data_IF_162053194591
#
_entry.id   IF_162053194591
#
_cell.length_a   1.000
_cell.length_b   1.000
_cell.length_c   1.000
_cell.angle_alpha   90.00
_cell.angle_beta   90.00
_cell.angle_gamma   90.00
#
_symmetry.space_group_name_H-M   'P 1'
#
loop_
_entity.id
_entity.type
_entity.pdbx_description
1 polymer ?
#
# COMPACT_ATOMS: atom_id res chain seq x y z
N UNK A 1 -51.28 0.33 -41.68
CA UNK A 1 -52.54 0.75 -42.04
C UNK A 1 -52.96 -0.33 -40.75
N UNK A 2 -53.28 0.13 -39.57
CA UNK A 2 -54.06 -0.54 -38.42
C UNK A 2 -53.86 0.54 -37.19
N UNK A 3 -54.56 1.24 -36.97
CA UNK A 3 -55.85 1.60 -36.31
C UNK A 3 -55.85 1.81 -34.80
N UNK A 4 -55.80 2.80 -34.11
CA UNK A 4 -56.10 3.70 -32.63
C UNK A 4 -56.87 2.57 -31.57
N UNK A 5 -56.79 2.70 -30.79
CA UNK A 5 -57.54 2.66 -28.93
C UNK A 5 -57.11 3.45 -28.19
N UNK A 6 -57.09 4.49 -28.17
CA UNK A 6 -57.10 5.58 -27.25
C UNK A 6 -58.53 5.32 -25.98
N UNK A 7 -58.28 4.91 -24.96
CA UNK A 7 -59.15 4.36 -24.25
C UNK A 7 -59.32 5.40 -22.84
N UNK A 8 -60.22 6.73 -23.00
CA UNK A 8 -60.53 7.91 -21.69
C UNK A 8 -61.36 7.50 -20.84
N UNK A 9 -61.61 7.26 -19.60
CA UNK A 9 -62.68 7.31 -18.88
C UNK A 9 -63.22 8.52 -18.27
N UNK A 10 -63.94 9.08 -17.96
CA UNK A 10 -64.33 10.70 -17.86
C UNK A 10 -65.08 10.49 -16.68
N UNK A 11 -64.95 11.79 -15.86
CA UNK A 11 -65.65 12.40 -14.80
C UNK A 11 -67.27 11.67 -14.27
N UNK A 12 -67.19 11.87 -13.08
CA UNK A 12 -67.80 12.94 -12.40
C UNK A 12 -68.30 12.78 -11.31
N UNK A 13 -67.84 13.72 -10.29
CA UNK A 13 -68.27 14.37 -9.04
C UNK A 13 -69.71 13.57 -8.23
N UNK A 14 -69.91 14.30 -7.00
CA UNK A 14 -70.30 15.39 -5.98
C UNK A 14 -70.26 15.15 -4.73
N UNK A 15 -70.36 15.93 -3.76
CA UNK A 15 -70.24 16.07 -2.23
C UNK A 15 -70.60 16.18 -1.60
N UNK A 16 -69.94 15.59 -0.43
CA UNK A 16 -71.33 16.55 0.78
C UNK A 16 -69.80 16.01 2.45
N UNK A 17 -69.98 17.30 3.26
CA UNK A 17 -69.41 17.55 4.19
C UNK A 17 -69.46 16.93 5.77
N UNK A 18 -68.45 16.94 6.60
CA UNK A 18 -68.47 16.00 8.02
C UNK A 18 -67.65 17.40 8.68
N UNK A 19 -67.27 17.87 9.14
CA UNK A 19 -66.36 18.89 9.96
C UNK A 19 -66.11 17.87 11.14
N UNK A 20 -64.40 18.20 11.54
CA UNK A 20 -63.99 17.58 13.46
C UNK A 20 -62.65 18.17 12.92
N UNK A 21 -62.86 18.80 14.46
CA UNK A 21 -60.92 19.50 13.96
C UNK A 21 -60.10 18.79 15.21
N UNK A 22 -58.91 19.44 14.59
CA UNK A 22 -57.74 19.40 16.08
C UNK A 22 -55.96 18.85 15.40
N UNK A 23 -55.11 20.06 14.64
CA UNK A 23 -54.34 20.29 15.46
C UNK A 23 -52.70 18.73 14.80
N UNK A 24 -51.97 19.78 13.75
CA UNK A 24 -50.63 19.69 13.95
C UNK A 24 -49.98 21.00 12.74
N UNK A 25 -49.29 22.00 13.13
CA UNK A 25 -48.75 22.56 11.89
C UNK A 25 -46.81 22.24 11.72
N UNK A 26 -48.07 21.56 10.87
CA UNK A 26 -46.31 20.58 9.83
C UNK A 26 -46.45 21.73 9.29
N UNK A 27 -44.88 22.43 9.28
CA UNK A 27 -44.35 22.98 8.98
C UNK A 27 -43.70 22.36 7.32
N UNK A 28 -44.25 22.42 6.38
CA UNK A 28 -43.93 21.42 5.10
C UNK A 28 -43.06 22.58 4.47
N UNK A 29 -41.66 22.27 4.94
CA UNK A 29 -40.39 22.92 4.33
C UNK A 29 -40.43 22.31 3.00
N UNK A 30 -41.10 22.58 1.37
CA UNK A 30 -40.85 22.51 0.76
C UNK A 30 -39.60 21.73 -0.06
N UNK A 31 -39.36 21.09 0.11
CA UNK A 31 -38.01 20.18 -0.24
C UNK A 31 -37.93 20.09 -1.58
N UNK A 32 -37.12 21.64 -1.95
CA UNK A 32 -36.69 21.29 -3.14
C UNK A 32 -35.95 19.98 -3.80
N UNK A 33 -36.08 19.36 -4.49
CA UNK A 33 -34.65 18.01 -5.17
C UNK A 33 -33.74 19.08 -5.08
N UNK A 34 -33.04 19.36 -3.77
CA UNK A 34 -31.60 19.56 -4.02
C UNK A 34 -31.12 18.39 -4.42
N UNK A 35 -30.32 18.42 -6.09
CA UNK A 35 -29.34 18.03 -6.13
C UNK A 35 -27.76 18.46 -5.16
N UNK A 36 -27.98 17.41 -4.24
CA UNK A 36 -26.72 17.17 -3.57
C UNK A 36 -26.24 16.03 -4.42
N UNK A 37 -24.92 17.22 -4.84
CA UNK A 37 -23.91 16.14 -5.36
C UNK A 37 -23.57 14.97 -4.20
N UNK A 38 -24.11 13.98 -4.69
CA UNK A 38 -23.74 13.01 -3.67
C UNK A 38 -22.53 12.71 -3.09
N UNK A 39 -22.88 13.09 -1.58
CA UNK A 39 -21.90 12.75 -0.56
C UNK A 39 -21.25 11.53 -0.55
N UNK A 40 -19.88 11.84 -1.41
CA UNK A 40 -19.18 10.36 -1.54
C UNK A 40 -18.56 10.11 -0.19
N UNK A 41 -19.17 9.45 0.57
CA UNK A 41 -18.92 8.46 1.48
C UNK A 41 -17.78 8.40 1.50
N UNK A 42 -16.53 8.77 1.60
CA UNK A 42 -14.86 8.01 1.79
C UNK A 42 -15.37 6.31 1.34
N UNK A 43 -15.23 5.88 0.89
CA UNK A 43 -14.71 4.30 0.70
C UNK A 43 -14.30 3.60 1.82
N UNK A 44 -14.76 3.27 3.18
CA UNK A 44 -13.60 2.64 3.74
C UNK A 44 -13.10 1.50 3.08
N UNK A 45 -11.53 1.71 3.11
CA UNK A 45 -11.33 0.41 2.56
C UNK A 45 -11.45 -0.96 3.46
N UNK A 46 -11.96 -2.07 2.68
CA UNK A 46 -13.17 -3.00 2.42
C UNK A 46 -12.07 -3.95 2.58
N UNK A 47 -10.53 -3.69 2.46
CA UNK A 47 -9.67 -4.66 2.64
C UNK A 47 -8.18 -3.96 2.89
N UNK A 48 -7.41 -4.41 3.18
CA UNK A 48 -6.02 -4.30 3.86
C UNK A 48 -5.39 -3.85 2.55
N UNK A 49 -5.30 -4.82 1.55
CA UNK A 49 -4.91 -4.59 0.14
C UNK A 49 -5.44 -3.36 -0.71
N UNK A 50 -6.66 -2.64 -0.21
CA UNK A 50 -7.43 -1.42 -0.99
C UNK A 50 -6.79 -0.23 -0.87
N UNK A 51 -6.64 0.25 -2.16
CA UNK A 51 -5.87 2.05 -2.38
C UNK A 51 -5.02 1.77 -3.66
N UNK A 52 -3.90 2.57 -3.00
CA UNK A 52 -3.37 2.83 -4.11
C UNK A 52 -1.57 2.53 -3.81
N UNK A 53 -1.16 1.59 -5.06
CA UNK A 53 0.10 1.15 -4.67
C UNK A 53 1.16 1.55 -5.88
N UNK A 54 2.40 1.86 -5.56
CA UNK A 54 3.23 2.29 -6.88
C UNK A 54 4.49 1.04 -6.65
N UNK A 55 4.84 1.13 -8.14
CA UNK A 55 5.70 0.35 -8.37
C UNK A 55 7.41 0.89 -8.74
N UNK A 56 8.30 1.13 -8.80
CA UNK A 56 9.76 1.57 -8.65
C UNK A 56 9.57 2.63 -10.38
N UNK A 57 9.00 2.24 -11.22
CA UNK A 57 9.22 2.54 -12.31
C UNK A 57 8.26 3.88 -12.52
N UNK A 58 7.67 4.26 -11.13
CA UNK A 58 5.96 5.51 -10.62
C UNK A 58 5.00 4.88 -11.55
N UNK A 59 4.80 3.50 -11.87
CA UNK A 59 3.32 3.00 -12.24
C UNK A 59 2.42 2.90 -10.69
N UNK A 60 0.99 3.42 -11.34
CA UNK A 60 0.31 3.45 -10.10
C UNK A 60 -0.68 1.95 -10.27
N UNK A 61 -0.69 1.21 -9.78
CA UNK A 61 -1.66 0.41 -9.44
C UNK A 61 -2.83 0.51 -8.27
N UNK A 62 -4.02 0.50 -8.69
CA UNK A 62 -5.24 0.64 -7.97
C UNK A 62 -5.94 -0.95 -7.94
N UNK A 63 -6.14 -0.61 -6.29
CA UNK A 63 -6.75 -1.63 -5.92
C UNK A 63 -8.59 -1.23 -4.76
N UNK A 64 -9.40 -1.80 -5.77
CA UNK A 64 -10.75 -1.34 -5.55
C UNK A 64 -11.63 -2.62 -4.97
N UNK A 65 -12.33 -2.79 -3.88
CA UNK A 65 -13.74 -3.82 -4.34
C UNK A 65 -13.00 -4.96 -5.03
N UNK A 66 -12.13 -5.54 -5.00
CA UNK A 66 -11.84 -6.77 -6.23
C UNK A 66 -11.30 -6.57 -7.37
N UNK A 67 -11.35 -5.27 -8.06
CA UNK A 67 -11.18 -4.55 -8.98
C UNK A 67 -9.55 -3.88 -9.17
N UNK A 68 -9.04 -4.61 -10.02
CA UNK A 68 -7.18 -3.98 -10.16
C UNK A 68 -7.28 -3.35 -11.12
N UNK A 69 -6.80 -2.19 -11.24
CA UNK A 69 -6.00 -1.29 -12.29
C UNK A 69 -4.80 -0.44 -12.55
N UNK A 70 -3.91 -0.49 -13.53
CA UNK A 70 -2.62 -0.08 -13.78
C UNK A 70 -2.92 1.08 -14.52
N UNK A 71 -1.96 2.21 -13.84
CA UNK A 71 -1.92 3.63 -15.22
C UNK A 71 -0.78 4.19 -14.80
N UNK A 72 -0.30 4.81 -15.68
CA UNK A 72 1.04 5.36 -15.84
C UNK A 72 0.65 6.69 -15.08
N UNK A 73 1.78 6.99 -14.42
CA UNK A 73 1.74 8.70 -13.35
C UNK A 73 1.35 9.76 -14.39
N UNK A 74 2.04 9.62 -15.40
CA UNK A 74 2.49 11.14 -16.68
C UNK A 74 1.05 11.33 -17.20
N UNK A 75 0.82 10.04 -17.65
CA UNK A 75 -0.52 10.36 -18.33
C UNK A 75 -1.95 9.59 -18.41
N UNK A 76 -1.71 9.32 -17.16
CA UNK A 76 -3.11 8.63 -16.16
C UNK A 76 -3.65 7.33 -17.25
N UNK A 77 -2.75 6.94 -18.40
CA UNK A 77 -3.12 5.80 -19.39
C UNK A 77 -3.30 4.94 -18.68
N UNK A 78 -4.70 4.23 -18.71
CA UNK A 78 -4.77 2.42 -18.38
C UNK A 78 -3.68 1.04 -19.27
N UNK A 79 -3.02 0.67 -18.16
CA UNK A 79 -1.62 -0.46 -19.41
C UNK A 79 -2.43 -1.41 -18.98
N UNK A 80 -3.26 -2.09 -17.36
CA UNK A 80 -3.60 -3.09 -17.25
C UNK A 80 -5.20 -2.63 -16.37
N UNK A 81 -5.81 -3.73 -17.01
CA UNK A 81 -7.23 -3.88 -16.12
C UNK A 81 -7.47 -5.23 -15.04
N UNK A 82 -8.24 -5.71 -14.31
CA UNK A 82 -8.02 -6.76 -13.94
C UNK A 82 -8.94 -7.21 -12.45
N UNK A 83 -9.16 -8.13 -11.91
CA UNK A 83 -9.70 -8.48 -10.40
C UNK A 83 -8.43 -9.37 -9.59
N UNK A 84 -8.48 -8.81 -8.16
CA UNK A 84 -7.79 -9.39 -7.29
C UNK A 84 -8.40 -10.23 -6.32
N UNK A 85 -7.97 -11.21 -5.89
CA UNK A 85 -8.46 -11.98 -4.36
C UNK A 85 -7.38 -12.49 -3.33
N UNK A 86 -7.61 -11.90 -2.45
CA UNK A 86 -6.71 -12.62 -1.40
C UNK A 86 -6.84 -14.13 -0.95
N UNK A 87 -6.33 -14.61 -1.17
CA UNK A 87 -5.81 -15.99 -0.79
C UNK A 87 -5.11 -16.71 0.43
N UNK A 88 -4.86 -17.25 1.29
CA UNK A 88 -4.93 -17.87 2.56
C UNK A 88 -2.81 -17.25 2.76
N UNK A 89 -2.59 -16.99 3.90
CA UNK A 89 -1.12 -16.90 3.91
C UNK A 89 -0.55 -15.17 3.30
N UNK A 90 -1.36 -14.67 3.59
CA UNK A 90 -1.33 -13.04 2.54
C UNK A 90 -0.56 -13.02 1.92
N UNK A 91 -1.23 -13.82 0.50
CA UNK A 91 -0.97 -13.62 -1.21
C UNK A 91 -2.28 -13.18 -1.53
N UNK A 92 -2.04 -12.32 -2.21
CA UNK A 92 -3.13 -11.79 -3.28
C UNK A 92 -2.57 -12.24 -4.96
N UNK A 93 -3.57 -13.02 -4.83
CA UNK A 93 -3.72 -13.44 -6.72
C UNK A 93 -4.53 -12.51 -7.58
N UNK A 94 -3.74 -12.20 -8.70
CA UNK A 94 -3.97 -10.82 -9.16
C UNK A 94 -4.18 -11.56 -10.71
N UNK A 95 -5.33 -11.42 -11.46
CA UNK A 95 -5.75 -11.93 -12.53
C UNK A 95 -5.74 -10.42 -13.76
N UNK A 96 -4.80 -9.60 -14.27
CA UNK A 96 -4.72 -8.87 -15.27
C UNK A 96 -4.40 -9.12 -16.69
N UNK A 97 -5.00 -7.76 -17.37
CA UNK A 97 -5.15 -8.09 -18.70
C UNK A 97 -4.26 -6.52 -19.16
N UNK A 98 -3.59 -6.62 -20.08
CA UNK A 98 -2.94 -5.55 -19.97
C UNK A 98 -3.87 -5.06 -21.69
N UNK A 99 -3.73 -4.01 -21.66
CA UNK A 99 -5.02 -3.07 -22.67
C UNK A 99 -3.70 -2.62 -23.73
N UNK A 100 -2.51 -2.50 -23.21
CA UNK A 100 -1.57 -2.35 -24.97
C UNK A 100 -1.20 -3.36 -25.41
N UNK A 101 -1.34 -5.10 -24.94
CA UNK A 101 -0.18 -6.28 -25.46
C UNK A 101 -1.86 -7.42 -25.68
N UNK A 102 -3.00 -6.90 -25.13
CA UNK A 102 -4.27 -7.93 -25.23
C UNK A 102 -4.15 -9.12 -24.69
N UNK A 103 -3.51 -9.18 -23.81
CA UNK A 103 -2.37 -10.66 -23.12
C UNK A 103 -3.15 -10.62 -21.94
N UNK A 104 -3.51 -12.24 -21.01
CA UNK A 104 -3.76 -12.05 -19.86
C UNK A 104 -2.78 -12.76 -19.20
N UNK A 105 -2.45 -12.40 -17.61
CA UNK A 105 -1.02 -12.68 -16.47
C UNK A 105 -1.77 -12.63 -15.46
N UNK A 106 -1.52 -13.96 -14.58
CA UNK A 106 -1.74 -13.91 -13.32
C UNK A 106 -0.15 -13.59 -12.69
N UNK A 107 -0.22 -12.79 -11.52
CA UNK A 107 0.36 -12.07 -10.41
C UNK A 107 0.27 -12.94 -9.30
N UNK A 108 1.30 -13.51 -8.59
CA UNK A 108 0.95 -13.98 -7.04
C UNK A 108 1.63 -12.71 -5.96
N UNK A 109 1.22 -11.88 -5.74
CA UNK A 109 1.49 -11.01 -4.49
C UNK A 109 1.61 -11.07 -3.44
N UNK A 110 3.14 -11.42 -2.45
CA UNK A 110 3.22 -12.11 -1.07
C UNK A 110 3.02 -10.49 -0.44
N UNK A 111 1.75 -10.16 0.81
CA UNK A 111 2.11 -8.81 1.47
C UNK A 111 3.14 -9.34 2.32
N UNK A 112 4.06 -8.32 2.36
CA UNK A 112 4.96 -8.29 3.64
C UNK A 112 4.27 -7.40 4.65
N UNK A 113 4.22 -6.22 4.71
CA UNK A 113 3.52 -5.53 4.91
C UNK A 113 2.28 -4.36 4.69
N UNK A 114 1.41 -3.77 5.35
CA UNK A 114 0.48 -3.28 5.03
C UNK A 114 0.94 -1.87 4.14
N UNK A 115 2.25 -1.64 3.83
CA UNK A 115 3.00 -0.51 3.22
C UNK A 115 3.33 -0.96 1.74
N UNK A 116 3.42 -2.98 1.87
CA UNK A 116 4.49 -3.26 0.99
C UNK A 116 4.37 -4.75 0.87
N UNK A 117 4.64 -4.82 -0.60
CA UNK A 117 4.04 -6.33 -1.26
C UNK A 117 5.19 -6.62 -2.22
N UNK A 118 5.56 -7.85 -2.36
CA UNK A 118 6.21 -8.61 -3.23
C UNK A 118 5.22 -9.50 -4.46
N UNK A 119 5.70 -8.66 -5.99
CA UNK A 119 4.80 -9.30 -6.51
C UNK A 119 5.37 -10.23 -7.56
N UNK A 120 5.05 -11.80 -7.91
CA UNK A 120 5.83 -12.70 -8.80
C UNK A 120 4.68 -13.04 -9.88
N UNK A 121 5.01 -12.72 -11.13
CA UNK A 121 4.04 -12.62 -12.28
C UNK A 121 4.21 -13.81 -12.69
N UNK A 122 3.65 -14.62 -13.03
CA UNK A 122 3.50 -15.55 -14.00
C UNK A 122 4.90 -15.74 -15.27
N UNK A 123 5.59 -14.69 -15.79
CA UNK A 123 6.22 -14.38 -16.38
C UNK A 123 6.77 -13.42 -16.10
N UNK A 124 8.27 -13.15 -16.45
CA UNK A 124 9.00 -11.87 -16.31
C UNK A 124 9.68 -11.63 -14.42
N UNK A 125 10.19 -10.69 -14.36
CA UNK A 125 11.01 -10.19 -13.02
C UNK A 125 10.06 -10.65 -12.11
N UNK A 126 9.95 -10.61 -10.77
CA UNK A 126 9.30 -10.14 -9.73
C UNK A 126 9.62 -8.62 -9.66
N UNK A 127 8.87 -7.92 -8.96
CA UNK A 127 8.48 -6.70 -8.89
C UNK A 127 8.16 -6.40 -7.18
N UNK A 128 7.96 -5.54 -6.60
CA UNK A 128 7.71 -4.77 -5.32
C UNK A 128 6.48 -3.68 -5.63
N UNK A 129 5.72 -3.50 -5.11
CA UNK A 129 4.89 -2.37 -4.69
C UNK A 129 4.74 -1.59 -3.05
N UNK A 130 4.34 -0.02 -3.15
CA UNK A 130 4.54 0.40 -2.07
C UNK A 130 3.31 0.92 -1.83
N UNK A 131 2.54 1.11 -0.72
CA UNK A 131 1.36 1.87 -0.38
C UNK A 131 1.75 3.56 0.46
N UNK A 132 1.77 4.30 -0.31
CA UNK A 132 2.36 5.95 0.62
C UNK A 132 1.30 6.22 1.44
N UNK A 133 0.23 5.65 1.45
CA UNK A 133 -1.20 6.04 2.92
C UNK A 133 -0.45 5.66 4.05
N UNK A 134 0.27 4.29 3.89
CA UNK A 134 0.60 3.79 5.23
C UNK A 134 2.04 3.03 5.26
N UNK A 135 2.47 3.95 4.12
CA UNK A 135 4.09 3.53 4.12
C UNK A 135 4.96 4.60 5.69
N UNK A 136 5.88 4.52 5.98
CA UNK A 136 6.24 5.24 7.23
C UNK A 136 7.03 6.77 5.83
N UNK A 137 7.16 8.21 6.56
CA UNK A 137 7.22 9.12 6.03
C UNK A 137 9.09 8.68 5.70
N UNK A 138 8.68 9.37 4.13
CA UNK A 138 10.89 8.91 3.88
C UNK A 138 10.76 7.77 3.10
N UNK A 139 9.92 6.69 3.45
CA UNK A 139 9.89 5.47 2.81
C UNK A 139 9.64 5.62 0.81
N UNK A 140 11.02 4.97 0.67
CA UNK A 140 11.28 4.94 -0.79
C UNK A 140 10.80 3.44 -1.00
N UNK A 141 10.34 2.82 -2.71
CA UNK A 141 10.48 1.32 -2.87
C UNK A 141 12.35 1.07 -2.79
N UNK A 142 13.52 1.99 -2.90
CA UNK A 142 14.30 1.54 -2.97
C UNK A 142 15.16 1.30 -1.37
N UNK A 143 14.34 1.27 -0.66
CA UNK A 143 14.24 0.84 1.23
C UNK A 143 13.98 -0.54 0.98
N UNK A 144 12.63 -0.90 0.29
CA UNK A 144 12.29 -2.09 0.15
C UNK A 144 13.20 -3.38 0.92
N UNK A 145 14.32 -3.40 0.35
CA UNK A 145 15.00 -4.83 0.26
C UNK A 145 15.49 -4.87 1.95
N UNK A 146 15.34 -3.53 2.73
CA UNK A 146 15.90 -3.58 3.57
C UNK A 146 14.45 -3.59 4.72
N UNK A 147 13.52 -3.11 4.20
CA UNK A 147 11.95 -3.58 5.12
C UNK A 147 11.60 -4.95 5.02
N UNK A 148 11.87 -5.72 3.92
CA UNK A 148 11.52 -7.17 3.82
C UNK A 148 12.66 -7.79 4.71
N UNK A 149 13.90 -7.42 4.72
CA UNK A 149 14.83 -8.03 5.60
C UNK A 149 14.54 -8.33 7.21
N UNK A 150 13.88 -6.19 7.54
CA UNK A 150 13.44 -6.41 8.90
C UNK A 150 12.13 -7.00 9.34
N UNK A 151 11.19 -7.11 8.28
CA UNK A 151 9.69 -7.76 8.28
C UNK A 151 10.27 -9.66 8.60
N UNK A 152 10.82 -10.22 8.19
CA UNK A 152 11.57 -11.50 8.05
C UNK A 152 11.90 -11.89 9.42
N UNK A 153 12.86 -10.72 10.39
CA UNK A 153 13.27 -10.55 11.45
C UNK A 153 12.44 -10.43 12.85
N UNK A 154 11.37 -9.77 12.13
CA UNK A 154 10.51 -9.52 12.99
C UNK A 154 9.28 -11.07 13.18
N UNK A 155 9.05 -11.14 12.00
CA UNK A 155 8.31 -12.94 12.12
C UNK A 155 9.33 -13.83 12.74
N UNK A 156 10.55 -14.07 13.34
CA UNK A 156 11.06 -14.97 14.01
C UNK A 156 12.06 -16.16 13.13
N UNK A 157 12.25 -15.43 11.86
CA UNK A 157 12.92 -16.24 10.31
C UNK A 157 14.17 -15.67 10.88
N UNK A 158 15.12 -15.72 11.28
CA UNK A 158 16.53 -15.41 11.33
C UNK A 158 16.97 -15.61 10.02
N UNK A 159 17.35 -15.08 9.23
CA UNK A 159 18.14 -14.53 8.18
C UNK A 159 19.96 -14.85 8.77
N UNK A 160 20.50 -15.94 7.85
CA UNK A 160 21.69 -16.74 8.47
C UNK A 160 22.47 -15.84 7.71
N UNK A 161 23.26 -14.91 8.09
CA UNK A 161 24.48 -14.47 7.67
C UNK A 161 24.52 -12.89 7.26
N UNK A 162 23.51 -12.17 7.79
CA UNK A 162 23.86 -10.33 7.93
C UNK A 162 24.83 -10.03 9.21
N UNK A 163 25.80 -9.92 9.47
CA UNK A 163 26.97 -9.55 10.38
C UNK A 163 26.85 -8.20 10.57
N UNK A 164 25.91 -6.91 11.63
CA UNK A 164 25.57 -5.89 11.17
C UNK A 164 26.97 -5.28 12.27
N UNK A 165 28.22 -4.84 11.28
CA UNK A 165 29.55 -4.13 12.02
C UNK A 165 28.88 -3.13 13.10
N UNK A 166 29.28 -3.21 14.34
CA UNK A 166 29.12 -2.48 15.31
C UNK A 166 28.54 -2.54 16.42
N UNK A 167 27.79 -3.08 16.49
CA UNK A 167 26.54 -3.19 18.17
C UNK A 167 27.56 -3.34 19.02
N UNK A 168 27.99 -2.77 20.20
CA UNK A 168 28.59 -3.58 21.16
C UNK A 168 27.54 -4.47 22.14
N UNK A 169 28.27 -5.69 22.59
CA UNK A 169 27.49 -6.83 23.04
C UNK A 169 27.77 -6.45 24.50
N UNK A 170 26.20 -6.03 24.90
CA UNK A 170 25.92 -5.91 26.48
C UNK A 170 25.84 -7.21 26.75
N UNK A 171 26.67 -7.52 28.20
CA UNK A 171 25.83 -8.80 28.77
C UNK A 171 26.98 -10.16 29.02
N UNK A 172 28.37 -9.86 29.89
CA UNK A 172 28.61 -10.82 30.43
C UNK A 172 28.88 -10.62 31.96
N UNK A 173 27.96 -11.75 32.95
CA UNK A 173 28.19 -11.58 34.18
C UNK A 173 29.52 -12.17 34.43
N UNK A 174 30.41 -11.65 34.72
CA UNK A 174 31.46 -12.20 35.45
C UNK A 174 31.50 -12.31 36.71
N UNK A 175 31.44 -14.08 37.43
CA UNK A 175 31.51 -13.93 38.74
C UNK A 175 33.23 -14.69 38.89
N UNK A 176 33.05 -14.07 40.20
CA UNK A 176 34.11 -14.88 41.16
C UNK A 176 35.73 -14.25 41.02
N UNK A 177 36.38 -13.30 41.82
CA UNK A 177 37.59 -13.48 42.82
C UNK A 177 38.34 -14.36 42.80
N UNK A 178 39.52 -14.36 42.98
CA UNK A 178 40.16 -13.43 44.19
C UNK A 178 41.45 -12.88 43.64
N UNK A 179 42.11 -11.84 44.70
CA UNK A 179 42.83 -10.62 44.64
C UNK A 179 44.32 -11.56 44.76
N UNK A 180 45.04 -10.80 44.07
CA UNK A 180 46.66 -10.46 44.57
C UNK A 180 47.56 -9.55 44.27
N UNK A 181 48.02 -8.82 45.42
CA UNK A 181 48.35 -7.46 45.26
C UNK A 181 49.72 -7.31 45.33
N UNK A 182 49.94 -6.02 44.26
CA UNK A 182 51.31 -5.93 43.46
C UNK A 182 51.61 -4.40 42.69
N UNK A 183 51.70 -3.52 43.56
CA UNK A 183 52.99 -2.35 43.07
C UNK A 183 52.96 -1.77 41.83
N UNK A 184 52.59 -0.40 42.26
CA UNK A 184 52.82 0.83 41.51
C UNK A 184 53.66 0.54 40.53
N UNK A 185 53.44 1.42 38.68
CA UNK A 185 54.46 2.34 38.31
C UNK A 185 53.41 3.13 37.20
N UNK A 186 53.49 4.25 36.98
CA UNK A 186 53.58 5.31 35.71
C UNK A 186 54.27 4.99 34.56
N UNK A 187 54.68 6.08 33.50
CA UNK A 187 53.24 6.35 32.77
C UNK A 187 54.10 6.20 31.34
N UNK A 188 53.27 6.79 30.49
CA UNK A 188 54.01 7.13 28.99
C UNK A 188 54.66 6.17 28.01
N UNK A 189 53.67 5.85 26.86
CA UNK A 189 54.17 6.39 25.53
C UNK A 189 52.74 6.57 24.04
N UNK A 190 53.07 6.94 23.53
CA UNK A 190 52.39 7.41 22.45
C UNK A 190 52.54 6.18 21.03
N UNK A 191 51.45 6.13 20.47
CA UNK A 191 51.77 5.91 19.20
C UNK A 191 50.26 6.09 17.93
N UNK A 192 50.36 7.01 17.37
CA UNK A 192 50.22 7.77 16.09
C UNK A 192 49.61 6.34 15.50
N UNK A 193 48.83 6.19 14.28
CA UNK A 193 48.67 5.17 13.24
C UNK A 193 47.97 6.23 12.06
N UNK A 194 48.88 6.46 11.45
CA UNK A 194 48.61 6.89 10.17
C UNK A 194 47.58 6.20 9.24
N UNK A 195 46.30 6.33 8.79
CA UNK A 195 45.76 5.08 7.58
C UNK A 195 45.44 5.86 6.39
N UNK A 196 46.11 6.38 5.43
CA UNK A 196 46.12 7.14 4.22
C UNK A 196 46.01 5.98 2.97
N UNK A 197 45.01 5.44 2.94
CA UNK A 197 44.81 4.39 1.62
C UNK A 197 43.65 4.38 0.86
N UNK A 198 43.42 5.21 -0.36
CA UNK A 198 42.66 5.24 -1.23
C UNK A 198 43.47 5.15 -2.38
N UNK A 199 43.34 4.06 -3.71
CA UNK A 199 43.85 4.36 -4.95
C UNK A 199 42.34 4.57 -5.97
N UNK A 200 42.22 5.90 -6.36
CA UNK A 200 41.57 6.35 -7.49
C UNK A 200 41.83 5.76 -8.64
N UNK A 201 40.94 4.95 -9.06
CA UNK A 201 41.52 4.82 -10.67
C UNK A 201 40.61 5.61 -11.70
N UNK A 202 41.32 6.19 -12.30
CA UNK A 202 41.22 7.28 -13.28
C UNK A 202 40.64 6.29 -14.60
N UNK A 203 39.64 6.70 -14.98
CA UNK A 203 38.48 6.37 -16.83
C UNK A 203 39.48 7.02 -17.12
N UNK A 204 40.37 6.00 -18.24
CA UNK A 204 40.87 6.17 -19.37
C UNK A 204 40.16 6.67 -20.54
N UNK A 205 40.26 8.10 -21.20
CA UNK A 205 39.18 8.37 -22.59
C UNK A 205 40.27 8.01 -23.56
N UNK A 206 39.74 6.93 -24.24
CA UNK A 206 40.38 6.96 -25.44
C UNK A 206 38.92 6.77 -26.59
N UNK A 207 39.77 8.13 -27.68
CA UNK A 207 39.00 7.73 -29.65
C UNK A 207 37.30 7.81 -29.36
#
# INVERSE_FOLDING_TARGET
>A
MKQFRLSAHKKTIRIAAVAGAVIVAGCSTYSTPQYNPGSVRPQVPTSAIDGRWLDKNGIISNFSAGRFETRTADSNQILATGSYTEVAGNVVEIDLTSVLRQTRSRVNCSVISDYLMNCTPSQGDKFSLYKPSTAPYGFTLADAPAAIANAANANGQQVPGQQVPGQPVSGQPMTGQPAMSGTMSSPVSSSSMSNTGFPSTSMNANY
#
